data_IF_822987463557
#
_entry.id   IF_822987463557
#
_cell.length_a   1.000
_cell.length_b   1.000
_cell.length_c   1.000
_cell.angle_alpha   90.00
_cell.angle_beta   90.00
_cell.angle_gamma   90.00
#
_symmetry.space_group_name_H-M   'P 1'
#
loop_
_entity.id
_entity.type
_entity.pdbx_description
1 polymer ?
#
# COMPACT_ATOMS: atom_id res chain seq x y z
N UNK A 1 5.41 -3.57 22.66
CA UNK A 1 6.76 -2.42 22.85
C UNK A 1 7.00 -1.48 24.13
N UNK A 2 6.38 -0.41 23.75
CA UNK A 2 6.15 0.61 24.37
C UNK A 2 5.58 0.43 26.35
N UNK A 3 5.11 -1.05 26.35
CA UNK A 3 4.83 -1.03 27.57
C UNK A 3 5.74 -2.40 28.40
N UNK A 4 6.64 -2.83 27.10
CA UNK A 4 7.55 -3.98 27.76
C UNK A 4 8.96 -3.79 27.07
N UNK A 5 9.58 -4.94 27.79
CA UNK A 5 10.87 -5.17 27.00
C UNK A 5 10.64 -5.73 25.68
N UNK A 6 11.20 -5.17 24.75
CA UNK A 6 11.37 -6.16 23.35
C UNK A 6 12.85 -6.55 22.65
N UNK A 7 12.60 -7.88 22.88
CA UNK A 7 14.18 -8.28 22.08
C UNK A 7 14.11 -7.93 20.66
N UNK A 8 15.17 -7.30 20.34
CA UNK A 8 15.03 -7.04 18.61
C UNK A 8 16.50 -8.32 18.41
N UNK A 9 15.78 -9.02 17.25
CA UNK A 9 17.12 -9.31 16.71
C UNK A 9 17.08 -8.95 15.04
N UNK A 10 18.24 -8.56 14.40
CA UNK A 10 18.38 -8.27 13.22
C UNK A 10 17.80 -9.16 11.94
N UNK A 11 17.77 -10.36 12.15
CA UNK A 11 16.90 -11.37 11.55
C UNK A 11 15.50 -11.62 11.54
N UNK A 12 14.69 -11.67 13.13
CA UNK A 12 13.34 -11.11 13.08
C UNK A 12 12.95 -9.45 12.39
N UNK A 13 13.45 -8.82 12.19
CA UNK A 13 13.45 -7.72 11.57
C UNK A 13 13.52 -7.93 9.92
N UNK A 14 14.25 -8.27 9.55
CA UNK A 14 14.54 -8.72 7.97
C UNK A 14 12.96 -9.22 7.40
N UNK A 15 12.84 -10.77 8.60
CA UNK A 15 11.93 -11.70 8.09
C UNK A 15 10.58 -10.79 7.96
N UNK A 16 10.29 -9.73 9.10
CA UNK A 16 9.30 -9.17 9.47
C UNK A 16 8.85 -7.94 8.21
N UNK A 17 9.88 -7.28 8.36
CA UNK A 17 9.86 -5.98 7.26
C UNK A 17 9.52 -6.75 5.62
N UNK A 18 10.25 -7.62 5.09
CA UNK A 18 10.31 -8.31 4.43
C UNK A 18 8.63 -9.01 3.82
N UNK A 19 8.38 -9.52 5.01
CA UNK A 19 6.71 -10.31 4.99
C UNK A 19 5.62 -9.30 4.70
N UNK A 20 6.00 -7.98 5.63
CA UNK A 20 4.90 -7.04 5.82
C UNK A 20 4.84 -5.95 4.46
N UNK A 21 6.07 -5.35 4.15
CA UNK A 21 6.18 -4.37 3.58
C UNK A 21 5.90 -5.36 1.70
N UNK A 22 6.67 -6.31 1.63
CA UNK A 22 7.53 -6.52 0.45
C UNK A 22 5.79 -7.86 0.33
N UNK A 23 5.97 -8.49 0.68
CA UNK A 23 5.17 -9.76 0.74
C UNK A 23 3.53 -9.16 0.38
N UNK A 24 3.43 -8.39 1.50
CA UNK A 24 2.05 -7.79 1.52
C UNK A 24 1.47 -6.31 0.93
N UNK A 25 2.35 -5.50 1.31
CA UNK A 25 1.54 -4.08 0.40
C UNK A 25 2.78 -3.90 -1.20
N UNK A 26 3.80 -3.89 -0.94
CA UNK A 26 4.48 -3.61 -2.41
C UNK A 26 3.97 -5.06 -3.17
N UNK A 27 2.99 -6.72 -3.29
CA UNK A 27 2.44 -7.49 -3.56
C UNK A 27 0.98 -6.73 -4.24
N UNK A 28 0.22 -6.03 -3.32
CA UNK A 28 -1.00 -5.71 -2.81
C UNK A 28 -0.87 -4.85 -4.85
N UNK A 29 -0.28 -3.53 -4.52
CA UNK A 29 0.40 -2.48 -4.75
C UNK A 29 0.77 -3.07 -6.67
N UNK A 30 1.36 -3.74 -6.76
CA UNK A 30 1.91 -4.33 -7.97
C UNK A 30 1.06 -5.11 -8.80
N UNK A 31 -0.13 -5.69 -8.08
CA UNK A 31 -0.81 -6.65 -8.56
C UNK A 31 -2.46 -5.58 -9.09
N UNK A 32 -2.19 -4.95 -8.76
CA UNK A 32 -3.47 -3.67 -9.22
C UNK A 32 -2.70 -2.87 -10.09
N UNK A 33 -1.75 -2.15 -9.73
CA UNK A 33 -0.90 -1.70 -10.97
C UNK A 33 -0.68 -2.14 -12.74
N UNK A 34 -0.17 -3.62 -12.55
CA UNK A 34 -0.30 -4.78 -13.70
C UNK A 34 -1.54 -4.94 -13.93
N UNK A 35 -2.70 -5.29 -13.02
CA UNK A 35 -4.18 -5.81 -13.87
C UNK A 35 -4.59 -4.43 -14.46
N UNK A 36 -4.30 -3.15 -14.10
CA UNK A 36 -4.88 -1.61 -14.36
C UNK A 36 -4.35 -1.47 -15.65
N UNK A 37 -2.78 -1.74 -15.77
CA UNK A 37 -1.80 -1.62 -17.03
C UNK A 37 -2.21 -2.66 -18.35
N UNK A 38 -2.29 -3.49 -17.68
CA UNK A 38 -2.34 -4.68 -18.37
C UNK A 38 -4.00 -4.74 -19.55
N UNK A 39 -4.69 -4.40 -18.64
CA UNK A 39 -6.09 -4.48 -19.25
C UNK A 39 -6.65 -3.39 -19.40
N UNK A 40 -6.71 -1.87 -18.55
CA UNK A 40 -7.32 -0.90 -18.88
C UNK A 40 -6.65 0.33 -19.23
N UNK A 41 -5.41 0.18 -20.00
CA UNK A 41 -4.49 0.87 -20.44
C UNK A 41 -4.01 1.94 -19.73
N UNK A 42 -3.72 1.47 -18.73
CA UNK A 42 -3.12 2.15 -17.46
C UNK A 42 -4.03 2.98 -16.73
N UNK A 43 -5.16 3.46 -17.13
CA UNK A 43 -6.23 4.50 -16.43
C UNK A 43 -7.57 3.48 -15.30
N UNK A 44 -7.23 4.10 -14.66
CA UNK A 44 -8.17 3.63 -13.54
C UNK A 44 -9.84 3.23 -14.15
N UNK A 45 -10.08 2.00 -14.03
CA UNK A 45 -11.31 1.79 -14.88
C UNK A 45 -12.66 2.50 -14.41
N UNK A 46 -13.61 3.00 -15.18
CA UNK A 46 -14.75 3.30 -14.14
C UNK A 46 -15.88 2.09 -14.00
N UNK A 47 -15.83 2.12 -12.49
CA UNK A 47 -16.96 1.21 -11.81
C UNK A 47 -18.08 0.96 -12.20
N UNK A 48 -18.72 -0.17 -12.76
CA UNK A 48 -19.75 -0.21 -12.99
C UNK A 48 -20.49 -0.26 -11.48
N UNK A 49 -21.91 -1.20 -11.59
CA UNK A 49 -22.85 -1.22 -10.18
C UNK A 49 -22.05 -2.23 -9.07
N UNK A 50 -21.42 -1.41 -8.26
CA UNK A 50 -21.25 -2.44 -6.96
C UNK A 50 -21.72 -3.36 -6.10
N UNK A 51 -21.23 -3.83 -5.89
CA UNK A 51 -21.88 -5.25 -4.97
C UNK A 51 -21.44 -4.90 -3.13
N UNK A 52 -22.13 -5.63 -2.31
CA UNK A 52 -21.58 -5.97 -1.26
C UNK A 52 -20.54 -5.82 -0.84
N UNK A 53 -19.73 -6.93 -1.90
CA UNK A 53 -18.24 -7.28 -1.17
C UNK A 53 -17.32 -5.83 -1.59
N UNK A 54 -17.75 -5.10 -2.32
CA UNK A 54 -17.21 -4.39 -3.32
C UNK A 54 -16.96 -2.91 -1.99
N UNK A 55 -18.66 -2.45 -1.46
CA UNK A 55 -18.54 -1.56 -0.38
C UNK A 55 -17.96 -1.80 0.62
N UNK A 56 -18.35 -3.33 0.93
CA UNK A 56 -17.46 -3.87 2.51
C UNK A 56 -15.56 -3.68 2.44
N UNK A 57 -15.49 -3.71 1.44
CA UNK A 57 -13.61 -3.38 1.43
C UNK A 57 -13.45 -2.09 1.47
N UNK A 58 -14.05 -0.92 0.59
CA UNK A 58 -14.33 0.09 1.19
C UNK A 58 -14.48 0.76 2.50
N UNK A 59 -15.79 0.54 3.27
CA UNK A 59 -16.27 0.54 3.84
C UNK A 59 -14.85 0.05 5.52
N UNK A 60 -14.11 -0.72 5.09
CA UNK A 60 -13.02 -1.52 6.00
C UNK A 60 -12.12 -0.88 5.85
N UNK A 61 -11.68 0.11 4.68
CA UNK A 61 -10.83 1.05 4.46
C UNK A 61 -10.79 2.01 5.25
N UNK A 62 -12.43 2.85 5.49
CA UNK A 62 -12.57 3.93 6.36
C UNK A 62 -11.80 3.64 7.54
N UNK A 63 -12.57 2.61 8.25
CA UNK A 63 -12.22 1.83 9.56
C UNK A 63 -10.93 1.58 9.91
N UNK A 64 -10.19 1.22 8.97
CA UNK A 64 -8.88 1.30 9.30
C UNK A 64 -8.11 2.65 8.97
N UNK A 65 -8.28 3.17 8.03
CA UNK A 65 -8.35 4.72 8.45
C UNK A 65 -8.09 5.23 9.67
N UNK A 66 -9.43 5.68 10.25
CA UNK A 66 -9.76 6.12 11.54
C UNK A 66 -9.27 5.39 12.43
N UNK A 67 -8.75 4.02 12.38
CA UNK A 67 -7.83 3.76 13.92
C UNK A 67 -6.61 4.14 13.13
N UNK A 68 -5.57 3.53 12.38
CA UNK A 68 -4.31 4.51 12.17
C UNK A 68 -4.51 5.49 12.48
N UNK A 69 -5.42 6.63 12.31
CA UNK A 69 -5.73 7.86 12.63
C UNK A 69 -5.10 7.88 14.61
N UNK A 70 -6.42 7.30 15.24
CA UNK A 70 -6.51 7.58 16.26
C UNK A 70 -5.28 7.01 17.04
N UNK A 71 -4.41 5.68 16.55
CA UNK A 71 -3.55 5.41 17.17
C UNK A 71 -2.34 6.08 17.00
N UNK A 72 -1.96 6.63 15.69
CA UNK A 72 -1.30 8.15 15.49
C UNK A 72 -1.24 8.87 16.31
N UNK A 73 -2.29 9.51 16.80
CA UNK A 73 -2.42 10.98 18.00
C UNK A 73 -2.43 10.28 19.73
N UNK A 74 -2.49 8.69 19.76
CA UNK A 74 -2.45 8.39 20.82
C UNK A 74 -0.94 8.07 21.01
N UNK A 75 0.26 8.12 19.47
CA UNK A 75 1.67 7.76 19.69
C UNK A 75 1.78 6.65 19.85
N UNK A 76 1.42 5.72 19.34
CA UNK A 76 1.14 4.17 19.34
C UNK A 76 1.61 3.73 17.66
N UNK A 77 2.63 3.99 17.66
CA UNK A 77 3.10 4.03 15.88
C UNK A 77 2.80 2.57 15.68
N UNK A 78 3.29 1.36 16.43
CA UNK A 78 3.72 -0.13 16.01
C UNK A 78 2.05 -0.24 15.44
N UNK A 79 1.04 0.09 16.50
CA UNK A 79 -0.53 -0.39 16.10
C UNK A 79 -0.91 0.83 15.06
N UNK A 80 -0.52 1.88 14.92
CA UNK A 80 -0.60 2.47 13.27
C UNK A 80 -0.49 2.17 12.34
N UNK A 81 0.72 1.40 12.38
CA UNK A 81 1.41 0.87 10.98
C UNK A 81 0.38 -0.48 10.47
N UNK A 82 0.42 -1.10 11.88
CA UNK A 82 -0.53 -2.53 11.68
C UNK A 82 -1.64 -2.12 10.62
N UNK A 83 -2.79 -0.90 11.04
CA UNK A 83 -3.72 -0.89 10.45
C UNK A 83 -3.33 -0.57 9.09
N UNK A 84 -2.55 0.08 8.85
CA UNK A 84 -2.04 0.66 7.77
C UNK A 84 -1.92 -0.81 6.88
N UNK A 85 -0.61 -1.71 7.12
CA UNK A 85 -0.57 -3.08 6.15
C UNK A 85 -1.78 -3.76 6.36
N UNK A 86 -2.58 -3.62 7.22
CA UNK A 86 -4.24 -4.21 7.07
C UNK A 86 -5.01 -3.78 5.57
N UNK A 87 -4.76 -2.50 5.30
CA UNK A 87 -5.24 -2.24 3.88
C UNK A 87 -4.90 -3.16 2.94
N UNK A 88 -3.54 -3.29 2.88
CA UNK A 88 -3.10 -4.41 1.82
C UNK A 88 -3.51 -5.61 2.12
N UNK A 89 -3.90 -6.11 3.59
CA UNK A 89 -4.27 -7.42 3.92
C UNK A 89 -6.07 -7.50 3.16
N UNK A 90 -6.34 -6.71 3.67
CA UNK A 90 -7.78 -7.08 2.97
C UNK A 90 -8.02 -6.32 1.39
N UNK A 91 -7.11 -5.33 1.19
CA UNK A 91 -6.93 -5.56 -0.76
C UNK A 91 -6.39 -6.82 -1.60
N UNK A 92 -5.55 -7.35 -0.84
CA UNK A 92 -5.13 -8.85 -1.36
C UNK A 92 -6.63 -9.82 -1.08
N UNK A 93 -6.68 -9.62 0.21
CA UNK A 93 -8.04 -10.65 0.17
C UNK A 93 -8.97 -10.57 -0.85
N UNK A 94 -9.68 -9.08 -1.29
CA UNK A 94 -10.62 -8.75 -1.79
C UNK A 94 -10.13 -9.13 -3.49
N UNK A 95 -8.95 -8.85 -3.88
CA UNK A 95 -8.29 -9.53 -5.24
C UNK A 95 -8.36 -10.51 -5.49
N UNK A 96 -8.37 -11.53 -4.46
CA UNK A 96 -8.26 -13.21 -4.64
C UNK A 96 -9.62 -13.88 -4.53
N UNK A 97 -10.70 -13.25 -3.93
CA UNK A 97 -11.76 -13.69 -3.58
C UNK A 97 -12.38 -13.48 -5.12
N UNK A 98 -12.62 -12.02 -5.67
CA UNK A 98 -13.01 -11.73 -6.65
C UNK A 98 -12.73 -11.94 -8.17
N UNK A 99 -11.20 -12.56 -8.12
CA UNK A 99 -10.22 -13.05 -9.18
C UNK A 99 -10.25 -12.01 -10.50
N UNK A 100 -9.95 -10.19 -10.69
CA UNK A 100 -10.16 -10.31 -11.10
C UNK A 100 -9.68 -10.51 -12.89
N UNK A 101 -8.48 -11.26 -12.97
CA UNK A 101 -7.58 -11.99 -13.99
C UNK A 101 -8.86 -12.88 -14.52
N UNK A 102 -9.44 -13.27 -13.71
CA UNK A 102 -10.60 -14.05 -14.95
C UNK A 102 -11.83 -13.24 -15.13
N UNK A 103 -12.32 -12.46 -14.59
CA UNK A 103 -13.23 -11.41 -14.78
C UNK A 103 -13.15 -10.61 -16.14
N UNK A 104 -12.15 -10.06 -15.82
CA UNK A 104 -11.43 -9.18 -17.35
C UNK A 104 -11.70 -9.92 -18.63
N UNK A 105 -12.20 -11.31 -18.78
CA UNK A 105 -12.53 -12.36 -19.76
C UNK A 105 -14.05 -12.93 -19.40
N UNK A 106 -14.53 -12.61 -18.64
CA UNK A 106 -16.12 -13.10 -18.59
C UNK A 106 -16.87 -12.06 -18.04
N UNK A 107 -16.67 -11.28 -17.09
CA UNK A 107 -17.10 -9.91 -16.65
C UNK A 107 -16.23 -8.72 -16.79
N UNK A 108 -16.31 -8.30 -17.65
CA UNK A 108 -15.10 -6.85 -17.61
C UNK A 108 -15.29 -6.00 -16.91
N UNK A 109 -17.33 -5.20 -17.00
CA UNK A 109 -17.90 -4.69 -16.05
C UNK A 109 -17.69 -5.01 -14.47
N UNK A 110 -17.63 -6.01 -14.27
CA UNK A 110 -17.30 -6.54 -12.54
C UNK A 110 -15.65 -6.12 -12.38
N UNK A 111 -14.96 -6.68 -13.50
CA UNK A 111 -13.39 -6.63 -12.95
C UNK A 111 -12.91 -5.02 -13.15
N UNK A 112 -14.14 -4.12 -13.98
CA UNK A 112 -13.43 -2.62 -13.58
C UNK A 112 -13.88 -2.08 -12.60
N UNK A 113 -15.24 -2.61 -11.81
CA UNK A 113 -15.48 -1.99 -10.63
C UNK A 113 -14.12 -2.43 -9.35
N UNK A 114 -14.07 -4.00 -9.33
CA UNK A 114 -13.07 -4.54 -8.47
C UNK A 114 -11.47 -3.92 -8.88
N UNK A 115 -11.17 -3.39 -9.92
CA UNK A 115 -9.63 -2.52 -9.92
C UNK A 115 -9.70 -1.28 -9.86
N UNK A 116 -11.35 -0.52 -9.66
CA UNK A 116 -11.55 0.65 -9.20
C UNK A 116 -11.33 0.90 -7.85
N UNK A 117 -11.68 -0.15 -7.21
CA UNK A 117 -11.86 -0.04 -5.82
C UNK A 117 -10.47 -0.64 -5.40
N UNK A 118 -9.63 -1.68 -5.65
CA UNK A 118 -7.94 -1.57 -5.87
C UNK A 118 -7.22 -0.42 -6.27
N UNK A 119 -7.69 0.35 -6.96
CA UNK A 119 -6.89 1.34 -7.13
C UNK A 119 -7.22 2.50 -5.74
N UNK A 120 -8.26 2.77 -5.65
CA UNK A 120 -8.31 3.64 -4.04
C UNK A 120 -7.53 3.13 -3.23
N UNK A 121 -7.85 1.53 -2.52
CA UNK A 121 -6.65 1.44 -1.68
C UNK A 121 -5.73 1.32 -1.88
N UNK A 122 -4.94 1.53 -2.67
CA UNK A 122 -3.51 1.44 -3.16
C UNK A 122 -3.42 3.20 -3.47
N UNK A 123 -4.66 4.16 -3.72
CA UNK A 123 -4.27 5.70 -3.36
C UNK A 123 -4.06 5.43 -1.73
N UNK A 124 -4.89 5.36 -0.98
CA UNK A 124 -5.12 5.32 0.75
C UNK A 124 -3.68 5.12 0.67
N UNK A 125 -2.96 3.93 0.67
CA UNK A 125 -1.68 3.26 1.25
C UNK A 125 -0.77 4.32 0.93
N UNK A 126 -0.26 4.99 -0.15
CA UNK A 126 0.45 6.39 -0.90
C UNK A 126 0.15 6.91 0.47
N UNK A 127 -0.68 8.16 0.95
CA UNK A 127 -0.75 8.73 2.02
C UNK A 127 -0.06 8.06 3.27
N UNK A 128 -1.19 6.81 3.57
CA UNK A 128 -1.01 6.35 4.49
C UNK A 128 0.84 5.77 5.16
N UNK A 129 1.36 5.63 4.52
CA UNK A 129 2.56 5.15 4.39
C UNK A 129 3.27 6.13 4.72
N UNK A 130 3.18 7.36 4.57
CA UNK A 130 3.78 8.51 4.16
C UNK A 130 4.74 9.10 5.84
N UNK A 131 4.01 8.76 7.03
CA UNK A 131 4.54 8.72 8.28
C UNK A 131 5.73 7.56 8.57
N UNK A 132 5.38 6.71 7.98
CA UNK A 132 6.23 5.20 8.37
C UNK A 132 7.20 4.81 7.12
N UNK A 133 7.21 5.61 5.74
CA UNK A 133 8.02 4.99 5.16
C UNK A 133 7.94 6.34 3.67
N UNK A 134 8.62 7.41 4.09
CA UNK A 134 7.95 8.80 3.25
C UNK A 134 8.59 8.54 1.86
N UNK A 135 9.90 8.14 1.56
CA UNK A 135 10.62 7.88 0.49
C UNK A 135 9.69 6.31 -0.60
N UNK A 136 8.73 5.54 0.31
CA UNK A 136 8.38 4.64 -0.20
C UNK A 136 6.86 5.03 -0.85
N UNK A 137 6.05 5.87 0.20
CA UNK A 137 4.91 6.86 -0.06
C UNK A 137 4.94 7.77 -1.21
N UNK A 138 6.41 8.40 -1.12
CA UNK A 138 6.13 9.35 -2.59
C UNK A 138 6.43 8.24 -4.37
N UNK A 139 7.25 7.44 -3.90
CA UNK A 139 7.48 6.42 -4.97
C UNK A 139 6.23 6.04 -5.47
N UNK A 140 5.04 5.28 -4.47
CA UNK A 140 3.58 5.61 -5.07
C UNK A 140 2.84 6.32 -5.32
N UNK A 141 3.10 7.31 -4.88
CA UNK A 141 2.20 8.67 -5.06
C UNK A 141 2.26 9.30 -6.85
N UNK A 142 4.03 8.90 -7.13
CA UNK A 142 4.53 8.96 -8.26
C UNK A 142 3.77 8.28 -9.08
N UNK A 143 4.03 6.88 -8.64
CA UNK A 143 3.77 5.70 -9.70
C UNK A 143 1.88 6.01 -10.03
N UNK A 144 1.25 6.26 -9.31
CA UNK A 144 -0.02 6.99 -8.98
C UNK A 144 -0.32 7.94 -10.03
N UNK A 145 0.81 8.92 -10.81
CA UNK A 145 0.68 10.02 -11.60
C UNK A 145 -0.21 11.04 -10.55
N UNK A 146 -0.07 11.40 -9.31
CA UNK A 146 -0.70 12.02 -8.52
C UNK A 146 0.26 13.59 -8.41
N UNK A 147 -0.23 15.08 -8.76
CA UNK A 147 0.30 15.55 -8.75
C UNK A 147 1.17 16.27 -7.30
N UNK A 148 2.48 16.83 -7.44
CA UNK A 148 2.99 17.11 -6.24
C UNK A 148 3.77 15.93 -5.51
N UNK A 149 3.66 16.58 -4.15
CA UNK A 149 4.31 14.98 -3.52
C UNK A 149 3.20 14.77 -2.34
N UNK A 150 3.60 13.14 -1.64
CA UNK A 150 2.79 12.73 -0.98
C UNK A 150 2.78 13.66 0.28
N UNK A 151 4.09 14.04 0.90
CA UNK A 151 4.57 15.16 1.67
C UNK A 151 3.39 16.53 1.76
N UNK A 152 2.87 16.84 0.41
CA UNK A 152 2.28 18.09 0.83
C UNK A 152 0.45 17.78 1.31
N UNK A 153 0.34 16.50 0.37
CA UNK A 153 -1.06 16.01 0.86
C UNK A 153 -1.33 16.07 2.18
N UNK A 154 -2.62 16.28 2.32
CA UNK A 154 -3.77 15.98 3.55
C UNK A 154 -3.57 14.70 3.98
N UNK A 155 -3.70 14.29 5.63
CA UNK A 155 -4.19 12.79 5.74
C UNK A 155 -5.37 12.06 5.65
N UNK A 156 -6.22 13.35 5.14
CA UNK A 156 -7.55 12.94 4.78
C UNK A 156 -7.94 12.95 3.26
N UNK A 157 -6.53 12.96 2.52
CA UNK A 157 -6.60 12.50 0.71
C UNK A 157 -6.43 11.43 0.83
N UNK A 158 -6.27 10.51 1.89
CA UNK A 158 -6.14 8.65 1.80
C UNK A 158 -7.89 8.57 1.53
N UNK A 159 -8.73 8.88 1.89
CA UNK A 159 -10.01 8.76 1.26
C UNK A 159 -10.72 9.27 0.38
N UNK A 160 -10.14 10.17 -0.42
CA UNK A 160 -10.33 11.24 -1.80
C UNK A 160 -10.28 10.05 -2.88
N UNK A 161 -11.13 9.95 -3.68
CA UNK A 161 -11.10 8.50 -4.62
C UNK A 161 -10.33 9.22 -5.34
N UNK A 162 -9.68 8.01 -6.24
CA UNK A 162 -8.76 8.54 -7.70
C UNK A 162 -10.41 8.21 -9.01
N UNK A 163 -10.67 9.40 -9.68
CA UNK A 163 -11.88 9.94 -10.70
C UNK A 163 -11.15 8.64 -11.74
N UNK A 164 -12.48 8.11 -12.36
CA UNK A 164 -12.13 7.08 -13.44
C UNK A 164 -11.53 7.75 -14.51
N UNK A 165 -10.82 6.98 -15.41
CA UNK A 165 -10.13 7.75 -16.24
C UNK A 165 -8.70 8.41 -16.06
N UNK A 166 -8.33 8.59 -14.77
CA UNK A 166 -7.11 8.76 -14.14
C UNK A 166 -5.81 7.42 -14.67
N UNK A 167 -5.07 8.53 -14.86
CA UNK A 167 -3.71 7.78 -16.19
C UNK A 167 -2.62 7.46 -14.59
N UNK A 168 -2.86 6.53 -14.92
CA UNK A 168 -1.80 6.11 -13.84
C UNK A 168 -0.28 5.18 -14.49
N UNK A 169 1.11 5.32 -13.68
CA UNK A 169 2.75 5.07 -14.37
C UNK A 169 2.70 3.50 -14.38
N UNK A 170 3.29 2.97 -14.46
CA UNK A 170 4.15 1.81 -15.05
C UNK A 170 4.10 0.88 -13.74
N UNK A 171 4.34 0.14 -13.13
CA UNK A 171 4.95 -1.48 -11.41
C UNK A 171 6.08 -1.14 -11.92
N UNK A 172 6.81 -0.30 -10.51
CA UNK A 172 7.61 -0.37 -10.15
C UNK A 172 7.77 -1.29 -8.31
N UNK A 173 8.96 -2.11 -7.97
CA UNK A 173 9.26 -2.43 -7.16
C UNK A 173 8.97 -1.24 -6.10
N UNK A 174 8.05 -1.19 -5.21
CA UNK A 174 7.75 -0.14 -4.15
C UNK A 174 8.97 -0.39 -2.87
N UNK A 175 9.13 -1.55 -2.57
CA UNK A 175 10.58 -2.09 -1.37
C UNK A 175 11.76 -2.36 -1.94
N UNK A 176 12.91 -2.33 -1.41
CA UNK A 176 14.03 -3.04 -1.85
C UNK A 176 14.08 -4.41 -0.90
N UNK A 177 14.36 -5.56 -0.90
CA UNK A 177 14.53 -6.56 0.04
C UNK A 177 15.94 -6.41 0.70
N UNK A 178 15.21 -6.19 2.20
CA UNK A 178 16.42 -6.48 3.34
C UNK A 178 17.05 -7.41 3.53
N UNK A 179 18.26 -7.45 3.68
CA UNK A 179 19.26 -8.89 3.57
C UNK A 179 18.87 -9.57 5.29
N UNK A 180 18.78 -10.95 4.94
CA UNK A 180 18.33 -11.61 6.32
C UNK A 180 19.68 -12.32 7.19
N UNK A 181 21.31 -11.95 6.22
CA UNK A 181 22.08 -12.19 7.57
C UNK A 181 22.54 -11.10 8.14
N UNK A 182 22.41 -10.89 9.44
CA UNK A 182 22.70 -9.46 10.36
C UNK A 182 23.88 -8.97 9.91
N UNK A 183 25.12 -9.17 9.45
CA UNK A 183 25.98 -8.86 9.36
C UNK A 183 26.00 -7.94 7.86
N UNK A 184 25.84 -8.69 6.46
CA UNK A 184 25.44 -7.58 5.26
C UNK A 184 24.44 -6.32 5.56
N UNK A 185 23.37 -6.44 7.02
CA UNK A 185 22.54 -5.31 7.68
C UNK A 185 23.00 -4.73 7.98
N UNK A 186 24.39 -4.91 9.26
CA UNK A 186 24.99 -3.92 9.84
C UNK A 186 25.82 -3.17 8.70
N UNK A 187 26.15 -3.68 7.58
CA UNK A 187 27.32 -2.73 6.36
C UNK A 187 26.26 -1.73 5.97
N UNK A 188 25.11 -2.71 5.56
CA UNK A 188 23.91 -1.29 4.81
C UNK A 188 23.65 -0.46 5.72
N UNK A 189 23.46 -0.19 6.65
CA UNK A 189 23.18 0.61 8.09
C UNK A 189 24.04 1.46 7.97
N UNK A 190 26.14 1.03 7.92
CA UNK A 190 26.56 1.58 7.97
C UNK A 190 27.38 3.00 6.96
N UNK A 191 26.73 2.39 5.77
CA UNK A 191 26.64 3.05 4.54
C UNK A 191 25.72 4.08 4.34
N UNK A 192 24.53 3.80 5.01
CA UNK A 192 23.26 4.85 5.17
C UNK A 192 23.80 6.22 5.97
N UNK A 193 24.21 5.32 7.23
CA UNK A 193 24.55 6.48 8.26
C UNK A 193 25.70 7.58 7.30
N UNK A 194 26.99 6.76 6.94
CA UNK A 194 27.58 7.74 6.20
C UNK A 194 27.03 8.45 5.06
N UNK A 195 26.45 8.02 3.94
CA UNK A 195 25.58 8.85 3.51
C UNK A 195 24.28 10.22 4.07
N UNK A 196 23.94 10.06 5.39
CA UNK A 196 22.91 10.85 6.08
C UNK A 196 24.00 11.71 6.76
N UNK A 197 25.49 11.81 6.59
CA UNK A 197 26.33 12.57 7.72
C UNK A 197 27.00 13.25 6.42
N UNK A 198 27.20 13.10 5.41
CA UNK A 198 27.63 14.22 4.17
C UNK A 198 26.84 15.24 3.71
#
# INVERSE_FOLDING_TARGET
PELRDANFTWRQFAEKINADLIGTVGNFVHRTFVLINRHFDGRVPKPGKMEEADEAVLGRLKALFEEATRELYAFRLKSALKAVVEVAHEGNRYLNEREPWRLVREDPELAATVLYVAAQLTKALAVLLAPFTPGAAERLWGMLNLPGSVHEASWDDALKPLEPGHAIGEPEPLFKKVPEDPEELRRALEELRARCSS
#
